data_IF_139563359181
#
_entry.id   IF_139563359181
#
_cell.length_a   1.000
_cell.length_b   1.000
_cell.length_c   1.000
_cell.angle_alpha   90.00
_cell.angle_beta   90.00
_cell.angle_gamma   90.00
#
_symmetry.space_group_name_H-M   'P 1'
#
loop_
_entity.id
_entity.type
_entity.pdbx_description
1 polymer ?
#
# COMPACT_ATOMS: atom_id res chain seq x y z
N UNK A 1 24.87 26.68 26.00
CA UNK A 1 23.20 26.37 26.22
C UNK A 1 22.50 27.23 24.77
N UNK A 2 22.28 27.79 23.98
CA UNK A 2 21.91 28.31 23.40
C UNK A 2 22.00 27.54 21.97
N UNK A 3 23.17 26.43 21.62
CA UNK A 3 23.42 26.00 20.36
C UNK A 3 22.77 24.60 20.60
N UNK A 4 22.51 24.01 21.83
CA UNK A 4 21.64 23.10 22.19
C UNK A 4 20.40 23.01 22.29
N UNK A 5 19.91 24.57 22.50
CA UNK A 5 18.11 24.51 22.43
C UNK A 5 18.05 24.40 20.58
N UNK A 6 18.88 24.68 19.80
CA UNK A 6 18.90 25.03 18.10
C UNK A 6 19.03 23.40 18.22
N UNK A 7 19.59 22.92 18.23
CA UNK A 7 20.20 21.79 18.11
C UNK A 7 18.76 20.62 18.01
N UNK A 8 18.23 20.96 19.56
CA UNK A 8 16.87 20.02 19.92
C UNK A 8 15.93 20.49 18.84
N UNK A 9 15.43 21.48 18.57
CA UNK A 9 14.34 22.35 17.74
C UNK A 9 15.13 21.00 16.59
N UNK A 10 15.86 21.83 15.72
CA UNK A 10 16.05 20.79 14.41
C UNK A 10 16.06 19.45 14.27
N UNK A 11 16.39 18.89 15.78
CA UNK A 11 16.38 17.64 15.63
C UNK A 11 14.63 16.99 15.76
N UNK A 12 14.16 17.86 16.46
CA UNK A 12 12.74 17.51 16.61
C UNK A 12 11.84 17.18 15.08
N UNK A 13 11.93 18.54 14.56
CA UNK A 13 11.46 19.07 13.30
C UNK A 13 12.17 17.75 12.11
N UNK A 14 13.47 17.34 12.23
CA UNK A 14 14.18 16.54 11.89
C UNK A 14 13.16 14.90 11.67
N UNK A 15 13.06 14.76 13.33
CA UNK A 15 12.52 13.01 13.32
C UNK A 15 11.40 13.08 12.70
N UNK A 16 10.37 14.27 12.55
CA UNK A 16 9.01 13.76 12.10
C UNK A 16 9.14 13.50 10.58
N UNK A 17 9.61 14.17 9.50
CA UNK A 17 9.72 14.18 8.33
C UNK A 17 11.17 13.21 8.35
N UNK A 18 11.71 12.46 9.13
CA UNK A 18 12.51 11.19 8.85
C UNK A 18 11.54 10.22 8.88
N UNK A 19 10.61 10.08 10.34
CA UNK A 19 9.55 8.75 10.55
C UNK A 19 8.61 9.14 9.17
N UNK A 20 7.69 10.12 8.62
CA UNK A 20 7.06 10.46 7.62
C UNK A 20 7.78 9.17 6.29
N UNK A 21 9.01 9.99 6.24
CA UNK A 21 9.82 9.37 4.69
C UNK A 21 9.96 7.92 5.21
N UNK A 22 10.03 7.32 6.07
CA UNK A 22 10.29 5.69 6.43
C UNK A 22 9.19 5.16 6.15
N UNK A 23 7.86 5.92 6.29
CA UNK A 23 6.79 5.45 6.56
C UNK A 23 6.49 5.22 5.01
N UNK A 24 6.52 5.64 4.29
CA UNK A 24 6.50 5.96 2.80
C UNK A 24 7.45 5.06 2.25
N UNK A 25 9.18 4.70 2.64
CA UNK A 25 10.07 3.64 2.00
C UNK A 25 10.09 2.04 2.67
N UNK A 26 8.94 2.76 3.66
CA UNK A 26 8.40 1.09 3.94
C UNK A 26 7.25 0.84 3.33
N UNK A 27 6.04 0.91 2.70
CA UNK A 27 5.10 1.10 2.44
C UNK A 27 5.42 1.17 0.58
N UNK A 28 6.58 1.70 0.27
CA UNK A 28 6.42 1.81 -0.97
C UNK A 28 6.95 0.42 -1.58
N UNK A 29 7.76 -0.45 -1.16
CA UNK A 29 8.24 -1.77 -1.54
C UNK A 29 6.96 -2.92 -1.20
N UNK A 30 6.05 -2.72 -0.53
CA UNK A 30 4.86 -3.09 -0.32
C UNK A 30 4.02 -3.01 -1.66
N UNK A 31 3.60 -2.17 -1.82
CA UNK A 31 2.81 -1.59 -3.22
C UNK A 31 3.49 -1.89 -4.14
N UNK A 32 5.08 -2.25 -4.29
CA UNK A 32 5.68 -2.61 -5.54
C UNK A 32 5.33 -4.49 -5.45
N UNK A 33 5.38 -4.84 -4.60
CA UNK A 33 5.26 -6.32 -4.27
C UNK A 33 3.40 -6.01 -4.79
N UNK A 34 3.00 -5.89 -4.14
CA UNK A 34 1.54 -6.15 -4.31
C UNK A 34 1.07 -5.78 -5.80
N UNK A 35 1.13 -4.80 -6.30
CA UNK A 35 1.44 -4.39 -7.90
C UNK A 35 2.04 -5.91 -8.51
N UNK A 36 3.19 -6.88 -8.51
CA UNK A 36 4.33 -7.40 -8.73
C UNK A 36 3.04 -8.63 -8.70
N UNK A 37 2.07 -8.96 -7.74
CA UNK A 37 0.97 -10.34 -7.30
C UNK A 37 0.01 -9.96 -8.33
N UNK A 38 -0.41 -8.71 -8.26
CA UNK A 38 -1.56 -8.57 -9.32
C UNK A 38 -1.38 -8.91 -10.67
N UNK A 39 -0.12 -8.58 -11.66
CA UNK A 39 -0.15 -8.67 -12.95
C UNK A 39 -0.48 -10.38 -13.46
N UNK A 40 -0.12 -11.02 -12.56
CA UNK A 40 -0.10 -13.17 -12.88
C UNK A 40 -1.77 -13.47 -12.43
N UNK A 41 -2.28 -12.56 -11.53
CA UNK A 41 -3.65 -12.48 -11.38
C UNK A 41 -4.40 -12.30 -12.57
N UNK A 42 -3.92 -10.94 -12.56
CA UNK A 42 -4.85 -10.83 -13.74
C UNK A 42 -4.80 -11.00 -15.37
N UNK A 43 -3.63 -11.25 -15.28
CA UNK A 43 -3.29 -12.12 -16.62
C UNK A 43 -3.81 -13.95 -16.44
N UNK A 44 -3.53 -13.98 -15.93
CA UNK A 44 -4.96 -15.70 -15.10
C UNK A 44 -6.07 -15.68 -15.48
N UNK A 45 -6.86 -14.40 -15.15
CA UNK A 45 -8.13 -14.30 -14.95
C UNK A 45 -8.79 -13.59 -16.10
N UNK A 46 -7.81 -13.21 -17.52
CA UNK A 46 -8.11 -11.92 -18.57
C UNK A 46 -8.70 -10.81 -17.85
N UNK A 47 -8.30 -10.16 -17.47
CA UNK A 47 -8.53 -8.87 -16.34
C UNK A 47 -8.06 -7.64 -17.43
N UNK A 48 -8.94 -7.12 -18.71
CA UNK A 48 -8.47 -5.89 -19.04
C UNK A 48 -7.46 -4.73 -18.49
N UNK A 49 -8.54 -4.74 -16.84
CA UNK A 49 -7.94 -3.58 -15.79
C UNK A 49 -8.64 -4.32 -14.50
N UNK A 50 -7.64 -3.66 -13.70
CA UNK A 50 -7.89 -3.81 -11.78
C UNK A 50 -7.68 -2.69 -10.98
N UNK A 51 -9.08 -2.53 -10.52
CA UNK A 51 -9.38 -0.89 -9.80
C UNK A 51 -8.98 -1.19 -7.96
N UNK A 52 -8.30 -0.52 -7.66
CA UNK A 52 -8.86 -0.07 -6.34
C UNK A 52 -10.14 0.05 -5.52
N UNK A 53 -10.29 -0.12 -4.52
CA UNK A 53 -11.71 -0.27 -3.95
C UNK A 53 -12.34 1.30 -3.08
N UNK A 54 -10.95 1.88 -3.03
CA UNK A 54 -11.14 3.20 -2.35
C UNK A 54 -11.67 4.35 -3.17
N UNK A 55 -11.73 4.02 -4.92
CA UNK A 55 -12.03 4.95 -5.77
C UNK A 55 -12.68 4.71 -6.71
N UNK A 56 -14.02 3.41 -6.45
CA UNK A 56 -14.73 3.08 -7.60
C UNK A 56 -16.20 2.97 -7.06
N UNK A 57 -16.92 3.85 -8.02
CA UNK A 57 -17.78 4.87 -7.58
C UNK A 57 -19.51 3.68 -8.05
N UNK A 58 -19.17 2.74 -8.92
CA UNK A 58 -19.75 1.61 -9.12
C UNK A 58 -18.91 0.59 -9.41
N UNK A 59 -19.72 -0.52 -9.29
CA UNK A 59 -19.00 -1.95 -9.90
C UNK A 59 -20.26 -2.33 -10.11
N UNK A 60 -20.18 -3.06 -11.40
CA UNK A 60 -21.47 -3.80 -12.49
C UNK A 60 -21.40 -5.26 -11.91
N UNK A 61 -22.11 -5.94 -12.35
CA UNK A 61 -22.27 -7.47 -11.81
C UNK A 61 -21.04 -8.41 -12.89
N UNK A 62 -20.15 -7.67 -13.93
CA UNK A 62 -19.26 -8.28 -14.18
C UNK A 62 -17.73 -7.45 -13.27
N UNK A 63 -18.07 -7.01 -12.56
CA UNK A 63 -16.89 -6.44 -11.53
C UNK A 63 -16.34 -7.93 -10.76
N UNK A 64 -15.32 -8.31 -10.66
CA UNK A 64 -14.53 -9.43 -10.24
C UNK A 64 -13.73 -8.87 -9.15
N UNK A 65 -14.05 -9.36 -7.97
CA UNK A 65 -13.30 -9.30 -6.45
C UNK A 65 -11.73 -9.89 -6.60
N UNK A 66 -10.56 -9.80 -6.93
CA UNK A 66 -9.22 -10.11 -7.00
C UNK A 66 -8.45 -10.17 -5.54
N UNK A 67 -8.91 -9.48 -4.97
CA UNK A 67 -7.88 -8.91 -3.79
C UNK A 67 -7.72 -10.31 -3.12
N UNK A 68 -8.86 -11.75 -2.85
CA UNK A 68 -7.84 -13.17 -1.95
C UNK A 68 -7.41 -13.48 -2.96
N UNK A 69 -7.02 -13.83 -4.27
CA UNK A 69 -5.93 -14.49 -5.18
C UNK A 69 -4.75 -13.84 -5.27
N UNK A 70 -5.17 -12.09 -5.23
CA UNK A 70 -3.54 -11.17 -4.95
C UNK A 70 -3.24 -11.07 -3.47
N UNK A 71 -3.85 -11.69 -2.37
CA UNK A 71 -3.60 -12.05 -1.31
C UNK A 71 -2.91 -13.04 -1.09
N UNK A 72 -3.32 -14.34 -1.67
CA UNK A 72 -2.45 -15.97 -2.06
C UNK A 72 -1.05 -15.68 -2.28
N UNK A 73 -1.14 -15.17 -4.08
CA UNK A 73 0.26 -14.45 -4.68
C UNK A 73 1.26 -13.92 -3.79
N UNK A 74 0.84 -13.28 -2.96
CA UNK A 74 1.80 -12.17 -2.08
C UNK A 74 1.91 -13.00 -0.94
N UNK A 75 1.31 -14.54 -0.78
CA UNK A 75 1.64 -15.37 0.79
C UNK A 75 1.25 -14.96 2.11
N UNK A 76 0.47 -13.83 2.21
CA UNK A 76 -0.24 -13.12 3.35
C UNK A 76 -1.32 -13.33 3.17
N UNK A 77 -1.90 -13.76 4.62
CA UNK A 77 -3.06 -13.75 4.93
C UNK A 77 -4.05 -12.45 5.27
N UNK A 78 -5.16 -12.53 4.06
CA UNK A 78 -5.92 -11.00 4.07
C UNK A 78 -6.75 -10.93 5.68
N UNK A 79 -6.79 -9.46 6.23
CA UNK A 79 -7.03 -9.22 7.20
C UNK A 79 -8.53 -10.04 7.32
N UNK A 80 -8.99 -10.20 8.27
CA UNK A 80 -10.21 -10.65 8.91
C UNK A 80 -11.14 -9.82 8.27
N UNK A 81 -12.03 -10.20 7.23
CA UNK A 81 -13.13 -9.78 6.71
C UNK A 81 -14.21 -8.91 7.12
N UNK A 82 -13.75 -7.53 7.02
CA UNK A 82 -14.32 -6.47 7.45
C UNK A 82 -15.14 -5.38 6.46
N UNK A 83 -15.46 -6.51 4.63
CA UNK A 83 -15.74 -6.18 3.94
C UNK A 83 -17.77 -6.25 3.76
#
# INVERSE_FOLDING_TARGET
MQQLEVSRQQFQGNAGQLLQQKQMTLLQPLYDDIQEAINPVAKEGGYDVVFGSGSMLYAGSRAEEISDQVFKKLGVTPPADNR
#
